data_IF_437070306242
#
_entry.id   IF_437070306242
#
_cell.length_a   1.000
_cell.length_b   1.000
_cell.length_c   1.000
_cell.angle_alpha   90.00
_cell.angle_beta   90.00
_cell.angle_gamma   90.00
#
_symmetry.space_group_name_H-M   'P 1'
#
loop_
_entity.id
_entity.type
_entity.pdbx_description
1 polymer ?
#
# COMPACT_ATOMS: atom_id res chain seq x y z
N UNK A 1 70.60 -6.95 2.48
CA UNK A 1 71.03 -6.72 1.43
C UNK A 1 69.45 -7.29 0.29
N UNK A 2 68.72 -6.31 0.17
CA UNK A 2 68.70 -5.84 -1.69
C UNK A 2 67.98 -6.98 -2.17
N UNK A 3 67.31 -6.89 -3.24
CA UNK A 3 66.56 -5.64 -4.01
C UNK A 3 65.65 -5.80 -4.64
N UNK A 4 64.25 -5.09 -4.41
CA UNK A 4 63.25 -5.19 -4.83
C UNK A 4 63.90 -5.31 -6.74
N UNK A 5 62.74 -5.42 -7.60
CA UNK A 5 62.75 -5.21 -8.93
C UNK A 5 61.29 -4.32 -9.10
N UNK A 6 61.03 -3.13 -9.51
CA UNK A 6 60.03 -2.46 -10.09
C UNK A 6 59.99 -2.59 -11.56
N UNK A 7 58.99 -3.15 -12.26
CA UNK A 7 58.78 -2.66 -13.74
C UNK A 7 57.36 -2.32 -13.74
N UNK A 8 57.45 -0.68 -14.52
CA UNK A 8 56.68 0.27 -15.19
C UNK A 8 55.58 -0.23 -16.43
N UNK A 9 54.69 0.57 -15.93
CA UNK A 9 53.60 1.38 -16.69
C UNK A 9 53.90 1.83 -18.12
N UNK A 10 53.02 1.85 -19.15
CA UNK A 10 53.25 2.83 -19.64
C UNK A 10 51.45 3.66 -19.98
N UNK A 11 51.80 4.60 -19.90
CA UNK A 11 50.80 5.69 -20.29
C UNK A 11 50.89 6.43 -21.56
N UNK A 12 49.53 5.77 -22.32
CA UNK A 12 49.24 7.35 -23.25
C UNK A 12 47.80 7.50 -23.47
N UNK A 13 47.50 8.93 -23.78
CA UNK A 13 46.58 9.65 -23.83
C UNK A 13 45.56 9.47 -24.81
N UNK A 14 44.08 9.76 -24.73
CA UNK A 14 43.28 9.41 -25.77
C UNK A 14 42.95 10.51 -26.56
N UNK A 15 41.82 11.23 -27.72
CA UNK A 15 40.17 10.78 -27.57
C UNK A 15 40.12 10.47 -28.87
N UNK A 16 38.54 9.87 -28.97
CA UNK A 16 37.90 10.05 -29.90
C UNK A 16 36.72 9.05 -30.15
N UNK A 17 35.34 9.52 -30.41
CA UNK A 17 34.07 9.33 -30.99
C UNK A 17 33.84 8.02 -30.78
N UNK A 18 32.57 7.93 -29.71
CA UNK A 18 31.07 7.07 -30.06
C UNK A 18 31.00 7.04 -31.54
N UNK A 19 31.13 5.94 -31.99
CA UNK A 19 30.27 5.68 -33.39
C UNK A 19 29.32 4.67 -32.98
N UNK A 20 27.12 5.39 -33.41
CA UNK A 20 26.37 4.45 -33.70
C UNK A 20 26.74 3.45 -34.45
N UNK A 21 25.84 2.23 -34.46
CA UNK A 21 25.97 1.27 -34.91
C UNK A 21 24.04 1.18 -35.30
N UNK A 22 23.83 2.13 -36.22
CA UNK A 22 22.81 1.71 -37.27
C UNK A 22 22.10 0.59 -37.65
N UNK A 23 21.23 0.00 -36.87
CA UNK A 23 20.99 -1.31 -37.04
C UNK A 23 19.46 -1.30 -37.65
N UNK A 24 19.45 -0.77 -38.85
CA UNK A 24 17.24 -0.76 -39.22
C UNK A 24 17.18 -2.15 -39.50
N UNK A 25 16.07 -2.54 -38.56
CA UNK A 25 14.96 -3.78 -38.66
C UNK A 25 13.69 -3.11 -39.62
N UNK A 26 13.72 -3.33 -40.28
CA UNK A 26 11.89 -3.03 -41.19
C UNK A 26 11.34 -4.28 -40.66
N UNK A 27 10.47 -4.45 -39.28
CA UNK A 27 9.85 -4.96 -38.77
C UNK A 27 8.22 -4.93 -39.03
N UNK A 28 7.79 -5.24 -40.41
CA UNK A 28 5.99 -5.14 -40.43
C UNK A 28 4.88 -5.77 -39.35
N UNK A 29 4.49 -5.55 -38.80
CA UNK A 29 3.17 -6.32 -38.14
C UNK A 29 2.11 -6.73 -38.97
N UNK A 30 2.20 -7.93 -39.90
CA UNK A 30 0.78 -8.23 -39.90
C UNK A 30 0.29 -9.13 -39.16
N UNK A 31 -0.77 -8.89 -37.75
CA UNK A 31 -1.74 -9.64 -37.45
C UNK A 31 -2.47 -8.66 -36.34
N UNK A 32 -3.50 -8.54 -37.11
CA UNK A 32 -4.23 -7.40 -36.10
C UNK A 32 -5.25 -7.86 -34.61
N UNK A 33 -5.12 -6.84 -33.84
CA UNK A 33 -5.97 -7.29 -32.61
C UNK A 33 -7.00 -6.30 -33.11
N UNK A 34 -8.21 -6.82 -33.16
CA UNK A 34 -9.93 -6.23 -33.12
C UNK A 34 -10.31 -5.15 -32.33
N UNK A 35 -9.51 -5.12 -30.69
CA UNK A 35 -9.87 -4.47 -29.68
C UNK A 35 -9.02 -3.00 -29.58
N UNK A 36 -8.09 -2.62 -30.45
CA UNK A 36 -7.59 -1.26 -30.30
C UNK A 36 -7.94 -0.41 -30.74
N UNK A 37 -9.10 0.03 -31.55
CA UNK A 37 -9.77 0.62 -32.59
C UNK A 37 -10.58 1.92 -32.09
N UNK A 38 -9.88 2.13 -30.99
CA UNK A 38 -11.16 3.47 -29.83
C UNK A 38 -10.43 4.48 -28.98
N UNK A 39 -9.61 5.71 -29.88
CA UNK A 39 -8.89 6.68 -29.17
C UNK A 39 -7.01 6.72 -29.52
N UNK A 40 -6.22 6.58 -30.51
CA UNK A 40 -5.07 6.97 -30.86
C UNK A 40 -5.16 8.57 -31.31
N UNK A 41 -5.13 9.35 -30.51
CA UNK A 41 -5.15 10.96 -30.79
C UNK A 41 -2.95 10.61 -30.94
N UNK A 42 -2.85 11.19 -32.52
CA UNK A 42 -1.46 11.89 -32.29
C UNK A 42 -1.19 12.66 -31.89
N UNK A 43 0.27 12.96 -30.92
CA UNK A 43 0.54 14.15 -30.42
C UNK A 43 1.61 14.65 -31.54
N UNK A 44 1.56 15.51 -32.08
CA UNK A 44 2.84 16.51 -32.67
C UNK A 44 2.41 17.88 -32.73
N UNK A 45 3.60 18.71 -32.14
CA UNK A 45 3.89 19.81 -32.46
C UNK A 45 3.96 20.73 -31.07
N UNK A 46 5.22 21.02 -30.18
CA UNK A 46 5.62 22.26 -29.63
C UNK A 46 4.96 23.33 -29.54
N UNK A 47 4.29 24.51 -28.87
CA UNK A 47 4.74 25.59 -28.90
C UNK A 47 4.13 26.24 -27.36
N UNK A 48 5.26 26.77 -27.23
CA UNK A 48 4.87 28.34 -26.43
C UNK A 48 3.89 28.49 -25.39
N UNK A 49 4.12 28.69 -24.19
CA UNK A 49 3.02 29.63 -23.36
C UNK A 49 3.04 31.51 -23.83
N UNK A 50 1.88 31.59 -22.91
CA UNK A 50 2.44 32.25 -21.51
C UNK A 50 1.19 32.19 -20.58
N UNK A 51 1.84 33.13 -19.33
CA UNK A 51 1.46 33.36 -17.96
C UNK A 51 0.02 33.34 -18.05
N UNK A 52 -0.60 32.88 -16.58
CA UNK A 52 -1.15 33.65 -15.86
C UNK A 52 -2.80 33.97 -16.11
N UNK A 53 -4.03 33.50 -14.92
CA UNK A 53 -4.95 33.06 -14.35
C UNK A 53 -5.55 32.02 -14.07
N UNK A 54 -6.02 32.25 -12.80
CA UNK A 54 -6.74 31.17 -12.00
C UNK A 54 -8.18 31.52 -12.66
N UNK A 55 -8.90 30.13 -12.85
CA UNK A 55 -10.35 29.64 -13.39
C UNK A 55 -10.52 28.84 -12.25
N UNK A 56 -11.10 28.71 -11.26
CA UNK A 56 -12.11 27.43 -10.78
C UNK A 56 -13.19 27.19 -12.03
N UNK A 57 -12.86 26.44 -13.13
CA UNK A 57 -13.57 25.48 -14.04
C UNK A 57 -14.59 24.86 -12.75
N UNK A 58 -16.28 25.17 -12.95
CA UNK A 58 -16.92 24.66 -12.66
C UNK A 58 -17.54 24.17 -14.20
N UNK A 59 -17.38 22.98 -14.60
CA UNK A 59 -18.51 22.04 -15.44
C UNK A 59 -19.25 21.02 -15.15
N UNK A 60 -20.27 21.12 -15.23
CA UNK A 60 -20.99 20.65 -15.38
C UNK A 60 -21.39 19.40 -16.35
N UNK A 61 -21.04 18.47 -15.78
CA UNK A 61 -21.26 16.93 -16.15
C UNK A 61 -22.66 16.23 -16.37
N UNK A 62 -23.67 17.25 -17.00
CA UNK A 62 -25.03 16.33 -17.19
C UNK A 62 -24.61 14.75 -18.09
N UNK A 63 -24.51 14.09 -17.36
CA UNK A 63 -24.63 12.45 -17.71
C UNK A 63 -25.06 11.53 -16.57
N UNK A 64 -25.20 11.80 -15.62
CA UNK A 64 -25.62 10.71 -14.80
C UNK A 64 -26.82 10.49 -14.74
N UNK A 65 -26.91 8.84 -14.79
CA UNK A 65 -28.18 8.34 -14.93
C UNK A 65 -29.09 8.52 -13.72
N UNK A 66 -30.49 8.66 -14.17
CA UNK A 66 -31.54 9.19 -12.93
C UNK A 66 -31.05 8.30 -11.38
N UNK A 67 -31.29 8.83 -10.46
CA UNK A 67 -31.20 8.35 -9.22
C UNK A 67 -32.49 7.45 -9.03
N UNK A 68 -33.58 7.31 -9.53
CA UNK A 68 -34.50 6.00 -10.03
C UNK A 68 -34.53 5.20 -10.16
N UNK A 69 -33.02 5.05 -11.31
CA UNK A 69 -32.72 3.78 -11.83
C UNK A 69 -31.75 2.87 -11.08
N UNK A 70 -31.02 3.56 -10.15
CA UNK A 70 -30.51 2.92 -8.95
C UNK A 70 -31.15 2.06 -8.01
N UNK A 71 -32.42 1.94 -7.66
CA UNK A 71 -33.30 1.47 -6.17
C UNK A 71 -34.71 1.03 -6.81
N UNK A 72 -35.22 -0.62 -6.07
CA UNK A 72 -35.85 -0.48 -6.61
C UNK A 72 -37.36 -0.11 -5.99
N UNK A 73 -38.67 0.14 -6.46
CA UNK A 73 -39.60 1.02 -6.78
C UNK A 73 -39.88 0.89 -4.84
N UNK A 74 -39.84 -0.44 -4.25
CA UNK A 74 -40.05 0.01 -2.79
C UNK A 74 -38.96 0.65 -1.87
N UNK A 75 -37.67 -0.05 -2.48
CA UNK A 75 -36.38 1.42 -1.86
C UNK A 75 -37.34 2.72 -1.98
N UNK A 76 -37.28 3.55 -3.21
CA UNK A 76 -37.83 4.20 -3.88
C UNK A 76 -38.74 4.94 -2.87
N UNK A 77 -40.07 4.06 -2.60
CA UNK A 77 -40.58 4.65 -2.06
C UNK A 77 -40.55 5.30 -0.06
N UNK A 78 -39.79 3.88 0.38
CA UNK A 78 -39.22 4.07 1.70
C UNK A 78 -38.59 5.31 2.12
N UNK A 79 -37.58 5.91 0.74
CA UNK A 79 -36.67 7.27 1.14
C UNK A 79 -37.71 8.49 0.88
N UNK A 80 -38.65 8.11 -0.03
CA UNK A 80 -39.41 9.60 -0.62
C UNK A 80 -39.78 9.34 0.75
N UNK A 81 -40.51 8.33 1.51
CA UNK A 81 -41.54 8.36 2.96
C UNK A 81 -40.67 9.43 3.76
N UNK A 82 -39.53 8.72 4.26
CA UNK A 82 -38.56 9.47 5.16
C UNK A 82 -38.61 11.45 4.95
N UNK A 83 -38.05 10.68 3.27
CA UNK A 83 -37.67 12.77 3.07
C UNK A 83 -39.18 13.25 3.48
N UNK A 84 -39.82 12.89 3.33
CA UNK A 84 -41.35 14.07 3.35
C UNK A 84 -41.72 13.94 4.66
N UNK A 85 -41.56 13.09 5.47
CA UNK A 85 -42.28 12.70 6.69
C UNK A 85 -41.19 13.17 7.79
N UNK A 86 -40.02 13.28 7.96
CA UNK A 86 -39.07 13.56 8.86
C UNK A 86 -38.83 14.45 9.04
N UNK A 87 -39.20 14.79 10.76
CA UNK A 87 -38.20 16.09 11.16
C UNK A 87 -36.87 16.46 10.79
N UNK A 88 -36.59 17.92 11.19
CA UNK A 88 -35.21 18.50 10.86
C UNK A 88 -34.12 17.85 11.92
N UNK A 89 -34.94 16.73 12.73
CA UNK A 89 -34.01 16.54 13.76
C UNK A 89 -33.41 15.65 13.91
N UNK A 90 -34.68 14.69 13.16
CA UNK A 90 -34.42 12.86 12.54
C UNK A 90 -33.82 13.23 11.64
N UNK A 91 -33.96 13.94 10.45
CA UNK A 91 -32.84 13.81 9.25
C UNK A 91 -31.80 14.63 9.48
N UNK A 92 -31.61 15.24 10.69
CA UNK A 92 -30.10 15.78 10.86
C UNK A 92 -29.19 14.79 11.47
N UNK A 93 -29.90 13.06 11.99
CA UNK A 93 -29.42 11.87 12.38
C UNK A 93 -28.66 11.27 11.55
N UNK A 94 -29.17 11.66 10.15
CA UNK A 94 -28.39 11.36 8.79
C UNK A 94 -26.99 12.26 8.67
N UNK A 95 -25.73 12.03 9.47
CA UNK A 95 -24.51 12.47 9.27
C UNK A 95 -24.13 13.47 8.19
N UNK A 96 -24.57 13.17 7.13
CA UNK A 96 -24.76 13.84 5.66
C UNK A 96 -25.92 15.12 5.35
N UNK A 97 -27.06 15.25 6.14
CA UNK A 97 -28.02 15.67 5.97
C UNK A 97 -27.55 17.00 7.52
N UNK A 98 -26.67 16.90 8.25
CA UNK A 98 -26.59 17.73 9.28
C UNK A 98 -26.51 18.86 9.05
N UNK A 99 -27.08 20.38 9.55
CA UNK A 99 -27.20 21.40 9.38
C UNK A 99 -27.86 22.07 8.61
N UNK A 100 -27.58 22.87 7.50
CA UNK A 100 -28.42 23.73 7.01
C UNK A 100 -29.18 22.74 5.52
N UNK A 101 -28.37 21.36 5.48
CA UNK A 101 -29.37 20.52 4.49
C UNK A 101 -30.42 19.96 4.76
N UNK A 102 -30.53 19.26 6.01
CA UNK A 102 -31.72 19.30 6.55
C UNK A 102 -32.64 20.28 6.73
N UNK A 103 -32.40 21.56 7.23
CA UNK A 103 -33.28 22.68 7.19
C UNK A 103 -34.29 22.76 5.83
N UNK A 104 -33.30 22.65 4.47
CA UNK A 104 -33.54 23.13 3.53
C UNK A 104 -34.19 22.19 2.61
N UNK A 105 -34.80 20.35 3.53
CA UNK A 105 -35.60 19.83 2.69
C UNK A 105 -36.70 19.85 3.52
N UNK A 106 -36.84 20.57 4.97
CA UNK A 106 -38.04 20.49 5.65
C UNK A 106 -38.38 21.79 4.50
N UNK A 107 -37.80 22.93 4.48
CA UNK A 107 -37.92 24.47 3.96
C UNK A 107 -38.71 24.21 2.64
N UNK A 108 -37.50 23.15 1.39
CA UNK A 108 -38.34 22.86 0.37
C UNK A 108 -39.51 21.98 0.02
N UNK A 109 -39.65 21.30 0.82
CA UNK A 109 -41.10 20.60 0.32
C UNK A 109 -42.34 21.09 1.12
N UNK A 110 -42.14 21.95 2.50
CA UNK A 110 -43.06 22.98 3.10
C UNK A 110 -43.75 23.87 1.63
N UNK A 111 -42.53 24.58 1.28
CA UNK A 111 -42.24 25.51 -0.23
C UNK A 111 -43.35 24.88 -1.22
N UNK A 112 -42.78 23.53 -1.72
CA UNK A 112 -43.04 22.90 -3.02
C UNK A 112 -43.84 21.72 -3.01
N UNK A 113 -44.36 21.42 -1.86
CA UNK A 113 -45.02 20.10 -1.26
C UNK A 113 -44.12 18.67 -1.31
N UNK A 114 -44.35 17.45 -1.24
CA UNK A 114 -43.67 16.69 -1.19
C UNK A 114 -42.84 16.11 -2.21
N UNK A 115 -41.62 15.46 -2.04
CA UNK A 115 -41.32 15.07 -3.42
C UNK A 115 -42.03 13.91 -3.58
N UNK A 116 -41.90 13.59 -4.97
CA UNK A 116 -42.82 12.38 -5.75
C UNK A 116 -41.97 11.66 -6.50
N UNK A 117 -40.55 11.71 -6.92
CA UNK A 117 -39.57 11.23 -7.30
C UNK A 117 -38.17 11.56 -6.44
N UNK A 118 -37.03 10.63 -7.01
CA UNK A 118 -35.99 10.86 -6.24
C UNK A 118 -34.63 11.80 -6.94
N UNK A 119 -35.37 12.09 -8.06
CA UNK A 119 -34.63 13.03 -8.73
C UNK A 119 -35.15 14.55 -8.07
N UNK A 120 -36.04 14.65 -7.65
CA UNK A 120 -36.91 16.36 -7.23
C UNK A 120 -36.12 16.75 -5.98
N UNK A 121 -35.87 15.53 -5.10
CA UNK A 121 -34.60 15.62 -4.01
C UNK A 121 -32.94 16.90 -4.09
N UNK A 122 -32.17 16.67 -6.06
CA UNK A 122 -31.54 17.53 -6.19
C UNK A 122 -32.08 19.09 -6.37
N UNK A 123 -33.06 19.42 -6.50
CA UNK A 123 -33.75 20.31 -6.68
C UNK A 123 -33.43 21.14 -5.26
N UNK A 124 -33.34 20.45 -4.24
CA UNK A 124 -33.23 21.28 -3.03
C UNK A 124 -31.57 21.95 -2.86
N UNK A 125 -31.72 23.23 -2.61
CA UNK A 125 -30.41 23.74 -2.50
C UNK A 125 -29.13 23.34 -1.37
N UNK A 126 -28.19 22.54 -1.66
CA UNK A 126 -26.94 21.64 -1.41
C UNK A 126 -26.60 20.36 -1.24
N UNK A 127 -27.58 19.32 -1.96
CA UNK A 127 -27.81 18.33 -2.35
C UNK A 127 -27.35 18.09 -3.48
N UNK A 128 -26.64 17.47 -3.69
CA UNK A 128 -25.36 17.35 -4.84
C UNK A 128 -25.85 15.71 -5.10
N UNK A 129 -25.86 15.30 -6.32
CA UNK A 129 -25.91 13.45 -7.01
C UNK A 129 -25.35 12.72 -5.97
N UNK A 130 -23.79 12.99 -6.24
CA UNK A 130 -23.03 12.28 -5.11
C UNK A 130 -23.45 12.15 -3.51
N UNK A 131 -24.12 13.44 -2.92
CA UNK A 131 -24.45 13.08 -1.82
C UNK A 131 -26.37 12.45 -1.35
N UNK A 132 -26.49 12.74 -2.28
CA UNK A 132 -27.92 12.35 -2.58
C UNK A 132 -28.51 10.71 -2.47
N UNK A 133 -27.07 10.05 -3.11
CA UNK A 133 -27.22 8.85 -3.47
C UNK A 133 -26.31 8.47 -1.85
N UNK A 134 -25.58 8.96 -1.52
CA UNK A 134 -25.01 8.42 -0.29
C UNK A 134 -26.15 8.66 0.90
N UNK A 135 -26.90 9.37 0.39
CA UNK A 135 -28.42 10.14 1.81
C UNK A 135 -29.37 8.20 2.08
N UNK A 136 -29.54 8.45 0.38
CA UNK A 136 -30.33 7.18 0.25
C UNK A 136 -30.31 5.74 0.85
N UNK A 137 -29.05 5.74 0.45
CA UNK A 137 -28.43 4.50 1.02
C UNK A 137 -28.21 4.59 2.11
N UNK A 138 -28.00 5.59 2.97
CA UNK A 138 -28.18 5.48 4.52
C UNK A 138 -29.63 5.44 5.01
N UNK A 139 -30.79 5.66 4.39
CA UNK A 139 -32.22 6.14 4.93
C UNK A 139 -32.45 4.75 4.72
N UNK A 140 -31.90 3.44 3.46
CA UNK A 140 -32.36 2.07 3.26
C UNK A 140 -31.86 1.07 4.44
N UNK A 141 -30.44 1.74 4.79
CA UNK A 141 -29.97 1.05 5.68
C UNK A 141 -29.30 1.64 7.17
N UNK A 142 -30.45 2.00 8.34
CA UNK A 142 -29.74 2.56 9.35
C UNK A 142 -28.46 1.58 9.81
N UNK A 143 -28.53 0.33 10.08
CA UNK A 143 -27.82 -0.29 10.31
C UNK A 143 -26.77 -1.08 9.26
N UNK A 144 -27.05 -0.94 8.54
CA UNK A 144 -26.13 -1.11 7.28
C UNK A 144 -24.76 0.22 6.97
N UNK A 145 -24.06 0.19 7.75
CA UNK A 145 -23.02 1.77 7.27
C UNK A 145 -22.56 1.43 5.96
N UNK A 146 -22.69 2.68 4.95
CA UNK A 146 -21.98 2.12 3.68
C UNK A 146 -20.63 2.14 4.08
N UNK A 147 -20.33 1.08 3.18
CA UNK A 147 -18.47 0.58 3.58
C UNK A 147 -18.03 1.30 4.87
N UNK A 148 -18.41 0.89 6.36
CA UNK A 148 -17.53 0.96 7.45
C UNK A 148 -16.06 2.52 6.95
N UNK A 149 -16.83 3.35 7.20
CA UNK A 149 -15.95 4.42 8.13
C UNK A 149 -15.60 3.73 9.50
N UNK A 150 -14.80 2.77 9.72
CA UNK A 150 -13.96 2.34 10.69
C UNK A 150 -14.40 3.39 12.17
N UNK A 151 -15.49 2.39 13.05
CA UNK A 151 -15.37 3.21 14.49
C UNK A 151 -14.88 4.18 14.66
N UNK A 152 -14.43 4.99 15.55
CA UNK A 152 -13.01 5.55 16.33
C UNK A 152 -12.16 4.90 16.90
N UNK A 153 -11.81 3.72 16.75
CA UNK A 153 -11.20 2.77 16.96
C UNK A 153 -9.84 3.92 17.02
N UNK A 154 -8.97 3.69 17.77
CA UNK A 154 -7.38 4.10 17.52
C UNK A 154 -6.57 3.52 15.97
N UNK A 155 -6.84 4.29 15.00
CA UNK A 155 -6.43 3.78 13.89
C UNK A 155 -4.80 4.06 14.11
N UNK A 156 -3.99 2.94 13.55
CA UNK A 156 -2.43 3.58 13.70
C UNK A 156 -1.68 3.65 12.64
N UNK A 157 -1.13 5.16 13.20
CA UNK A 157 -0.60 5.34 11.93
C UNK A 157 0.78 4.90 11.15
N UNK A 158 1.42 3.83 11.74
CA UNK A 158 2.18 3.32 11.03
C UNK A 158 1.76 2.34 9.74
N UNK A 159 0.44 1.63 10.07
CA UNK A 159 0.08 0.62 9.10
C UNK A 159 -0.52 1.56 8.04
N UNK A 160 -1.01 0.53 6.93
CA UNK A 160 -1.65 1.15 5.70
C UNK A 160 -2.13 -0.45 5.24
N UNK A 161 -3.40 -0.40 4.85
CA UNK A 161 -4.72 0.09 5.03
C UNK A 161 -4.95 0.34 6.37
N UNK A 162 -5.85 1.40 6.85
CA UNK A 162 -6.35 1.31 8.36
C UNK A 162 -6.98 0.30 8.62
N UNK A 163 -6.57 -0.23 9.52
CA UNK A 163 -7.22 -0.94 10.51
C UNK A 163 -7.38 -0.71 12.11
N UNK A 164 -8.45 -1.56 12.42
CA UNK A 164 -8.64 -1.05 14.34
C UNK A 164 -7.46 -2.05 14.81
N UNK A 165 -6.97 -1.11 15.64
CA UNK A 165 -6.18 -1.73 16.69
C UNK A 165 -6.63 -3.19 17.25
N UNK A 166 -7.35 -3.18 18.21
CA UNK A 166 -8.32 -4.25 18.38
C UNK A 166 -7.88 -5.65 17.50
N UNK A 167 -8.08 -5.40 15.99
CA UNK A 167 -7.92 -6.64 15.68
C UNK A 167 -6.64 -6.71 15.09
N UNK A 168 -5.35 -5.45 14.87
CA UNK A 168 -3.99 -5.96 14.78
C UNK A 168 -3.49 -6.38 16.19
N UNK A 169 -4.48 -6.19 17.69
CA UNK A 169 -3.58 -6.89 19.02
C UNK A 169 -4.07 -8.15 18.88
N UNK A 170 -5.40 -8.58 18.21
CA UNK A 170 -5.66 -9.82 18.22
C UNK A 170 -5.35 -11.29 17.62
N UNK A 171 -4.84 -10.59 16.52
CA UNK A 171 -3.27 -11.47 15.74
C UNK A 171 -2.82 -12.56 16.43
N UNK A 172 -2.95 -13.53 16.48
CA UNK A 172 -2.09 -14.54 17.20
C UNK A 172 -0.43 -14.80 16.49
N UNK A 173 -0.38 -14.22 15.59
CA UNK A 173 0.61 -14.28 15.09
C UNK A 173 0.78 -13.84 13.41
N UNK A 174 2.35 -13.19 13.26
CA UNK A 174 2.35 -12.16 11.99
C UNK A 174 2.92 -12.68 11.21
N UNK A 175 3.42 -12.74 9.74
CA UNK A 175 4.65 -12.46 8.92
C UNK A 175 4.84 -11.12 8.31
N UNK A 176 6.24 -11.01 8.94
CA UNK A 176 6.81 -9.75 8.58
C UNK A 176 7.48 -10.19 7.22
N UNK A 177 7.05 -8.84 6.12
CA UNK A 177 7.90 -8.94 4.83
C UNK A 177 9.05 -7.99 4.44
N UNK A 178 10.21 -8.47 3.74
CA UNK A 178 10.77 -7.30 3.33
C UNK A 178 11.68 -8.22 1.95
N UNK A 179 11.30 -6.84 1.42
CA UNK A 179 11.91 -6.93 -0.73
C UNK A 179 13.27 -5.92 -0.68
N UNK A 180 14.03 -6.63 -1.15
CA UNK A 180 15.04 -5.34 -1.72
C UNK A 180 15.14 -5.74 -2.96
N UNK A 181 16.36 -5.47 -3.57
CA UNK A 181 16.20 -5.55 -5.88
C UNK A 181 16.56 -7.13 -5.95
N UNK A 182 16.85 -7.19 -4.84
CA UNK A 182 17.22 -9.41 -5.53
C UNK A 182 16.60 -10.29 -4.60
N UNK A 183 16.24 -10.12 -2.99
CA UNK A 183 15.74 -10.78 -2.23
C UNK A 183 14.40 -10.54 -1.71
N UNK A 184 13.78 -11.29 -1.03
CA UNK A 184 13.02 -11.31 -0.20
C UNK A 184 13.35 -11.67 1.23
N UNK A 185 13.02 -11.68 2.28
CA UNK A 185 12.94 -11.96 3.40
C UNK A 185 11.94 -11.84 4.34
N UNK A 186 11.73 -12.84 5.18
CA UNK A 186 10.48 -12.84 6.18
C UNK A 186 10.62 -13.36 7.32
N UNK A 187 10.22 -13.05 8.46
CA UNK A 187 10.13 -14.01 9.70
C UNK A 187 8.75 -13.63 10.18
N UNK A 188 8.20 -15.09 10.69
CA UNK A 188 7.14 -15.36 11.15
C UNK A 188 6.98 -15.55 12.99
N UNK A 189 5.84 -14.61 13.27
CA UNK A 189 6.22 -14.33 14.96
C UNK A 189 5.12 -14.56 15.68
N UNK A 190 4.65 -15.09 16.50
CA UNK A 190 3.75 -15.28 17.46
C UNK A 190 3.37 -13.84 18.09
N UNK A 191 2.69 -13.61 18.97
CA UNK A 191 2.18 -12.76 20.08
C UNK A 191 3.00 -12.64 20.98
N UNK A 192 3.69 -13.92 21.54
CA UNK A 192 4.88 -14.06 22.85
C UNK A 192 6.02 -13.59 22.38
N UNK A 193 6.29 -13.13 21.05
CA UNK A 193 7.65 -12.76 20.21
C UNK A 193 8.41 -13.66 20.29
N UNK A 194 7.70 -15.03 20.08
CA UNK A 194 9.01 -16.45 19.68
C UNK A 194 8.56 -16.50 18.04
N UNK A 195 10.10 -15.96 17.39
CA UNK A 195 10.23 -16.54 16.35
C UNK A 195 9.76 -17.93 15.36
N UNK A 196 8.83 -18.34 14.95
CA UNK A 196 8.89 -19.56 14.45
C UNK A 196 9.53 -20.08 13.13
N UNK A 197 9.58 -18.84 12.34
CA UNK A 197 10.21 -19.12 10.83
C UNK A 197 11.14 -18.06 10.76
N UNK A 198 12.22 -18.22 9.99
CA UNK A 198 12.89 -17.02 9.57
C UNK A 198 13.58 -17.17 8.56
N UNK A 199 13.99 -16.80 7.76
CA UNK A 199 14.15 -16.93 6.04
C UNK A 199 14.63 -16.12 5.06
N UNK A 200 15.25 -16.19 4.22
CA UNK A 200 15.30 -15.75 2.88
C UNK A 200 15.35 -16.11 1.87
N UNK A 201 14.83 -15.48 0.68
CA UNK A 201 15.20 -16.30 -1.09
C UNK A 201 15.60 -15.12 -1.97
N UNK A 202 16.81 -15.41 -2.69
CA UNK A 202 16.76 -14.85 -3.80
C UNK A 202 16.10 -14.90 -4.68
N UNK A 203 15.71 -13.82 -5.85
CA UNK A 203 15.05 -13.87 -7.00
C UNK A 203 15.50 -13.38 -8.17
N UNK A 204 15.73 -14.25 -8.86
CA UNK A 204 16.97 -13.90 -10.22
C UNK A 204 16.01 -13.21 -11.26
N UNK A 205 15.09 -13.28 -11.38
CA UNK A 205 14.26 -12.46 -12.31
C UNK A 205 14.02 -10.94 -11.60
N UNK A 206 14.77 -10.46 -10.63
CA UNK A 206 14.41 -8.78 -9.91
C UNK A 206 15.56 -7.78 -10.57
N UNK A 207 14.96 -7.45 -11.21
CA UNK A 207 16.08 -6.27 -11.56
C UNK A 207 17.14 -6.71 -13.06
N UNK A 208 16.76 -7.73 -13.10
CA UNK A 208 17.51 -8.58 -14.29
C UNK A 208 16.87 -8.46 -15.71
N UNK A 209 18.10 -7.04 -17.22
CA UNK A 209 17.38 -7.53 -18.21
C UNK A 209 15.92 -6.69 -18.39
N UNK A 210 14.93 -6.76 -19.17
CA UNK A 210 13.76 -5.83 -19.72
C UNK A 210 12.95 -6.56 -18.57
N UNK A 211 12.18 -5.84 -18.01
CA UNK A 211 10.89 -5.80 -16.99
C UNK A 211 9.84 -6.54 -17.52
N UNK A 212 9.63 -7.37 -16.80
CA UNK A 212 8.40 -8.29 -17.45
C UNK A 212 7.85 -9.28 -16.47
N UNK A 213 6.56 -8.79 -16.20
CA UNK A 213 5.68 -8.67 -15.29
C UNK A 213 5.56 -10.79 -14.73
N UNK A 214 5.26 -11.01 -16.07
CA UNK A 214 5.22 -12.72 -15.74
C UNK A 214 6.49 -13.23 -15.27
N UNK A 215 7.43 -12.84 -15.51
CA UNK A 215 8.55 -13.22 -14.84
C UNK A 215 8.72 -13.28 -13.13
N UNK A 216 8.34 -11.73 -12.72
CA UNK A 216 8.42 -11.70 -11.70
C UNK A 216 6.95 -12.47 -10.74
N UNK A 217 6.05 -12.85 -11.73
CA UNK A 217 5.31 -13.93 -11.14
C UNK A 217 5.76 -15.13 -10.39
N UNK A 218 6.24 -15.79 -11.50
CA UNK A 218 6.96 -17.00 -11.10
C UNK A 218 7.86 -17.13 -10.16
N UNK A 219 8.65 -16.06 -9.60
CA UNK A 219 10.10 -16.27 -8.79
C UNK A 219 8.48 -15.84 -7.39
N UNK A 220 7.80 -15.15 -7.22
CA UNK A 220 7.01 -14.25 -6.35
C UNK A 220 6.01 -15.32 -6.02
N UNK A 221 5.30 -16.30 -6.70
CA UNK A 221 4.66 -17.17 -7.13
C UNK A 221 5.13 -18.71 -5.75
N UNK A 222 6.74 -18.38 -6.08
CA UNK A 222 7.52 -19.42 -5.34
C UNK A 222 7.57 -19.51 -4.20
N UNK A 223 7.77 -17.83 -3.85
CA UNK A 223 7.88 -17.41 -2.77
C UNK A 223 6.90 -17.61 -1.62
N UNK A 224 5.90 -17.16 -2.02
CA UNK A 224 4.23 -16.91 -1.70
C UNK A 224 4.17 -18.58 -0.92
N UNK A 225 4.33 -19.28 -1.89
CA UNK A 225 4.26 -20.97 -1.51
C UNK A 225 4.87 -21.43 -0.36
N UNK A 226 6.07 -20.55 -0.01
CA UNK A 226 6.96 -21.36 1.08
C UNK A 226 6.34 -20.06 2.41
N UNK A 227 5.67 -19.12 2.51
CA UNK A 227 5.52 -18.32 3.19
C UNK A 227 4.41 -18.69 4.23
N UNK A 228 4.76 -19.47 5.20
CA UNK A 228 4.16 -19.48 6.17
C UNK A 228 2.40 -19.38 6.32
N UNK A 229 1.26 -19.74 7.26
CA UNK A 229 -0.25 -19.22 7.04
C UNK A 229 0.13 -18.33 8.60
N UNK A 230 -0.51 -17.72 8.41
CA UNK A 230 -0.48 -16.15 9.51
C UNK A 230 -1.77 -14.58 9.43
N UNK A 231 -1.86 -14.74 10.59
CA UNK A 231 -3.41 -13.69 10.72
C UNK A 231 -3.42 -12.99 9.54
N UNK A 232 -2.22 -12.03 10.21
CA UNK A 232 -2.01 -10.74 9.32
C UNK A 232 0.14 -10.98 8.68
N UNK A 233 -0.19 -10.39 7.11
CA UNK A 233 1.25 -10.30 6.79
C UNK A 233 1.20 -8.80 6.42
N UNK A 234 2.66 -8.40 7.62
CA UNK A 234 3.19 -7.04 7.43
C UNK A 234 3.94 -7.24 6.34
N UNK A 235 4.22 -6.05 5.24
CA UNK A 235 4.77 -5.65 4.00
C UNK A 235 5.81 -4.51 4.38
N UNK A 236 6.85 -4.08 3.97
CA UNK A 236 7.71 -3.32 3.75
C UNK A 236 7.26 -1.69 3.02
N UNK A 237 6.40 -0.75 3.54
CA UNK A 237 6.52 0.09 3.19
C UNK A 237 7.75 0.95 2.82
N UNK A 238 8.59 1.36 1.31
CA UNK A 238 9.41 1.96 1.42
C UNK A 238 9.19 3.48 1.19
N UNK A 239 9.76 4.22 1.98
CA UNK A 239 10.18 5.83 1.54
C UNK A 239 10.15 6.27 0.35
N UNK A 240 10.76 5.26 -0.78
CA UNK A 240 10.95 6.04 -2.05
C UNK A 240 10.19 7.56 -2.49
N UNK A 241 10.45 8.51 -2.83
CA UNK A 241 9.58 9.60 -3.33
C UNK A 241 9.54 9.47 -5.31
N UNK A 242 8.23 9.62 -5.21
CA UNK A 242 7.37 9.58 -6.63
C UNK A 242 8.38 10.67 -7.54
N UNK A 243 9.03 11.76 -7.25
CA UNK A 243 9.56 12.68 -7.65
C UNK A 243 11.25 13.07 -7.66
N UNK A 244 11.74 11.06 -7.36
CA UNK A 244 12.89 11.14 -7.75
C UNK A 244 12.78 10.25 -8.88
N UNK A 245 13.03 10.78 -10.44
CA UNK A 245 13.14 10.08 -10.78
C UNK A 245 13.87 8.97 -11.66
N UNK A 246 15.13 9.50 -11.34
CA UNK A 246 16.70 8.63 -11.38
C UNK A 246 16.65 7.48 -10.38
N UNK A 247 15.51 6.95 -9.59
CA UNK A 247 14.88 5.31 -8.51
C UNK A 247 13.66 5.07 -9.25
N UNK A 248 13.17 5.52 -10.45
CA UNK A 248 11.88 5.16 -10.51
C UNK A 248 12.12 3.46 -10.82
N UNK A 249 13.20 3.06 -12.12
CA UNK A 249 13.08 1.55 -12.19
C UNK A 249 13.33 0.46 -10.29
N UNK A 250 13.67 1.26 -9.60
CA UNK A 250 13.75 0.42 -8.13
C UNK A 250 12.21 0.73 -7.64
N UNK A 251 11.86 1.65 -7.85
CA UNK A 251 10.53 2.02 -7.09
C UNK A 251 9.37 1.52 -7.80
N UNK A 252 9.38 1.22 -9.76
CA UNK A 252 8.81 -0.01 -10.49
C UNK A 252 9.22 -1.03 -9.75
N UNK A 253 9.86 -1.54 -9.47
CA UNK A 253 10.13 -2.81 -9.06
C UNK A 253 9.84 -2.97 -7.74
N UNK A 254 10.10 -2.07 -6.30
CA UNK A 254 9.65 -2.43 -5.51
C UNK A 254 7.65 -2.21 -5.38
N UNK A 255 7.06 -1.81 -5.88
CA UNK A 255 5.84 -1.51 -6.58
C UNK A 255 4.72 -3.10 -6.96
N UNK A 256 5.95 -3.18 -8.23
CA UNK A 256 5.04 -4.65 -8.83
C UNK A 256 5.56 -5.70 -7.76
N UNK A 257 6.22 -5.90 -6.80
CA UNK A 257 6.88 -7.09 -5.76
C UNK A 257 5.44 -6.68 -4.93
N UNK A 258 5.37 -5.35 -4.54
CA UNK A 258 4.13 -4.95 -2.77
C UNK A 258 3.24 -5.42 -3.26
N UNK A 259 2.46 -5.33 -4.85
CA UNK A 259 1.35 -5.33 -5.53
C UNK A 259 1.11 -7.13 -5.81
N UNK A 260 2.28 -8.09 -6.47
CA UNK A 260 1.97 -9.32 -6.42
C UNK A 260 1.79 -9.85 -4.95
N UNK A 261 2.59 -9.50 -4.12
CA UNK A 261 2.83 -9.85 -2.84
C UNK A 261 1.29 -9.67 -2.46
N UNK A 262 1.02 -8.36 -2.10
CA UNK A 262 -0.47 -8.23 -1.57
C UNK A 262 -1.38 -9.28 -1.95
N UNK A 263 -1.62 -9.58 -3.11
CA UNK A 263 -2.51 -10.05 -4.38
C UNK A 263 -2.75 -11.66 -3.96
N UNK A 264 -1.45 -12.27 -3.53
CA UNK A 264 -1.43 -13.66 -3.36
C UNK A 264 -1.55 -13.99 -2.31
N UNK A 265 -1.08 -13.00 -1.60
CA UNK A 265 -0.81 -13.76 0.06
C UNK A 265 -2.66 -13.25 0.83
N UNK A 266 -3.39 -12.03 -0.15
CA UNK A 266 -4.86 -11.74 0.60
C UNK A 266 -5.44 -13.32 -0.21
N UNK A 267 -5.56 -13.11 -1.47
CA UNK A 267 -5.90 -14.59 -1.84
C UNK A 267 -5.69 -15.76 -0.99
N UNK A 268 -5.24 -16.02 -0.26
CA UNK A 268 -5.47 -17.20 0.88
C UNK A 268 -6.43 -17.13 1.72
N UNK A 269 -7.23 -15.38 1.96
CA UNK A 269 -8.43 -15.57 2.68
C UNK A 269 -9.68 -15.55 2.28
N UNK A 270 -10.52 -16.24 3.00
CA UNK A 270 -12.06 -16.03 1.93
C UNK A 270 -12.20 -14.21 2.24
N UNK A 271 -13.25 -14.13 1.63
CA UNK A 271 -14.14 -12.72 1.61
C UNK A 271 -14.11 -12.27 2.65
N UNK A 272 -12.91 -11.70 3.62
CA UNK A 272 -13.58 -11.49 5.53
C UNK A 272 -13.58 -9.95 4.91
N UNK A 273 -14.28 -9.34 5.56
CA UNK A 273 -14.60 -7.45 5.47
C UNK A 273 -13.05 -7.06 5.76
N UNK A 274 -11.81 -7.39 6.33
CA UNK A 274 -10.77 -6.78 6.82
C UNK A 274 -9.48 -7.05 5.77
N UNK A 275 -8.92 -6.40 5.53
CA UNK A 275 -7.32 -6.29 4.57
C UNK A 275 -6.24 -7.09 5.94
N UNK A 276 -5.89 -8.22 5.38
CA UNK A 276 -4.83 -9.18 6.43
C UNK A 276 -3.30 -8.94 5.73
N UNK A 277 -3.31 -8.34 4.42
CA UNK A 277 -2.13 -8.07 3.87
C UNK A 277 -1.85 -6.22 4.25
N UNK A 278 -1.16 -5.88 5.23
CA UNK A 278 -0.99 -4.68 5.66
C UNK A 278 0.79 -4.36 5.13
N UNK A 279 1.06 -2.87 5.35
CA UNK A 279 1.91 -2.24 4.62
C UNK A 279 2.66 -1.28 6.15
N UNK A 280 3.87 -1.32 6.71
CA UNK A 280 4.13 -0.76 7.66
C UNK A 280 5.31 0.33 7.40
N UNK A 281 5.70 0.99 7.71
CA UNK A 281 6.38 2.49 7.42
C UNK A 281 7.49 2.23 8.36
N UNK A 282 8.83 2.21 6.78
CA UNK A 282 10.21 1.69 7.32
C UNK A 282 10.29 2.79 8.36
N UNK A 283 10.45 3.95 8.13
CA UNK A 283 10.93 5.06 9.18
C UNK A 283 10.30 4.97 10.37
N UNK A 284 9.24 4.46 10.24
CA UNK A 284 8.41 4.06 12.05
C UNK A 284 9.15 3.35 12.72
N UNK A 285 9.74 1.85 12.15
CA UNK A 285 10.61 0.74 12.65
C UNK A 285 11.94 1.66 12.90
N UNK A 286 12.46 2.78 11.93
CA UNK A 286 13.75 3.60 12.15
C UNK A 286 13.80 3.98 13.17
N UNK A 287 13.21 4.62 13.10
CA UNK A 287 12.67 5.45 14.66
C UNK A 287 12.67 4.62 16.02
N UNK A 288 11.42 3.62 15.89
CA UNK A 288 11.34 2.70 16.85
C UNK A 288 12.89 2.20 17.79
N UNK A 289 13.50 2.04 17.22
CA UNK A 289 15.05 1.25 17.17
C UNK A 289 16.16 2.33 17.16
N UNK A 290 15.97 3.56 17.25
CA UNK A 290 16.78 4.62 17.10
C UNK A 290 18.02 4.37 15.95
N UNK A 291 17.71 3.75 14.83
CA UNK A 291 17.94 3.89 13.52
C UNK A 291 18.02 4.81 12.90
N UNK A 292 17.66 5.89 13.03
CA UNK A 292 17.78 7.19 12.11
C UNK A 292 18.90 8.20 12.55
N UNK A 293 19.35 8.46 11.33
CA UNK A 293 20.87 9.56 11.34
C UNK A 293 19.77 10.55 10.39
N UNK A 294 19.83 11.83 10.86
CA UNK A 294 18.41 12.36 9.39
C UNK A 294 17.72 12.17 9.39
N UNK A 295 17.23 11.53 7.67
CA UNK A 295 16.24 11.22 7.44
C UNK A 295 16.72 9.99 7.30
N UNK A 296 17.46 9.41 7.03
CA UNK A 296 18.08 8.10 6.58
C UNK A 296 18.01 6.62 7.20
N UNK A 297 17.75 6.10 7.17
CA UNK A 297 18.29 4.89 8.28
C UNK A 297 19.09 4.05 8.02
N UNK A 298 20.21 3.25 9.39
CA UNK A 298 21.08 3.30 9.45
C UNK A 298 21.00 1.54 9.37
N UNK A 299 21.85 0.58 9.18
CA UNK A 299 21.72 -0.57 9.65
C UNK A 299 21.48 -1.11 10.65
N UNK A 300 20.47 -2.32 10.61
CA UNK A 300 19.73 -2.52 11.97
C UNK A 300 21.00 -4.34 12.97
N UNK A 301 21.89 -4.84 12.32
CA UNK A 301 22.24 -5.73 12.25
C UNK A 301 23.20 -5.45 13.76
N UNK A 302 24.06 -5.10 14.16
CA UNK A 302 24.38 -4.81 15.65
C UNK A 302 23.72 -5.16 16.58
N UNK A 303 22.24 -4.04 16.28
CA UNK A 303 20.90 -4.43 16.99
C UNK A 303 20.28 -6.17 17.16
N UNK A 304 20.36 -6.20 16.06
CA UNK A 304 20.03 -7.59 16.22
C UNK A 304 20.62 -8.85 16.43
N UNK A 305 22.62 -8.61 16.29
CA UNK A 305 23.37 -9.46 17.50
C UNK A 305 23.49 -9.12 18.52
N UNK A 306 22.72 -8.17 19.18
CA UNK A 306 22.69 -8.26 20.21
C UNK A 306 21.29 -8.74 20.95
N UNK A 307 20.59 -8.94 20.28
CA UNK A 307 19.24 -9.53 20.70
C UNK A 307 19.36 -11.13 20.91
N UNK A 308 20.10 -11.46 19.39
CA UNK A 308 20.79 -12.69 19.54
C UNK A 308 21.32 -13.35 20.96
N UNK A 309 22.16 -12.00 21.37
CA UNK A 309 23.07 -12.77 22.46
C UNK A 309 22.15 -12.85 23.81
N UNK A 310 21.57 -11.83 23.41
CA UNK A 310 20.30 -11.38 25.08
C UNK A 310 19.16 -12.37 25.16
N UNK A 311 18.54 -12.99 24.00
CA UNK A 311 17.62 -13.77 23.73
C UNK A 311 18.20 -15.71 24.84
N UNK A 312 19.78 -15.33 24.49
CA UNK A 312 20.23 -16.64 25.73
C UNK A 312 20.14 -16.58 26.87
N UNK A 313 21.12 -15.76 27.27
CA UNK A 313 21.48 -14.84 28.36
C UNK A 313 20.27 -14.23 29.29
N UNK A 314 19.21 -13.69 29.20
CA UNK A 314 18.86 -12.12 29.52
C UNK A 314 16.90 -13.62 30.16
N UNK A 315 16.41 -13.13 31.01
CA UNK A 315 14.71 -13.43 31.74
C UNK A 315 13.91 -12.78 30.84
N UNK A 316 14.55 -11.40 30.04
CA UNK A 316 13.29 -10.56 29.80
C UNK A 316 14.07 -10.17 28.38
N UNK A 317 13.96 -11.33 26.99
CA UNK A 317 14.12 -10.86 26.00
C UNK A 317 13.08 -9.92 25.18
N UNK A 318 13.56 -8.71 24.19
CA UNK A 318 12.29 -8.78 23.13
C UNK A 318 11.88 -9.44 22.51
N UNK A 319 12.79 -10.45 22.25
CA UNK A 319 12.44 -11.09 20.83
C UNK A 319 13.37 -12.93 21.39
N UNK A 320 12.40 -14.16 21.66
CA UNK A 320 12.40 -15.44 21.64
C UNK A 320 13.10 -16.12 20.52
N UNK A 321 13.72 -17.14 20.70
CA UNK A 321 14.22 -17.47 19.42
C UNK A 321 14.04 -19.54 19.93
N UNK A 322 13.69 -20.12 19.26
CA UNK A 322 13.98 -21.87 19.23
C UNK A 322 15.42 -22.02 19.88
N UNK A 323 15.67 -22.71 20.53
CA UNK A 323 17.19 -23.14 20.71
C UNK A 323 17.57 -23.96 19.20
N UNK A 324 17.54 -24.70 18.52
CA UNK A 324 17.73 -25.35 17.34
C UNK A 324 18.01 -24.18 16.55
N UNK A 325 17.03 -22.83 16.99
CA UNK A 325 17.45 -21.79 15.57
C UNK A 325 18.21 -20.98 16.03
N UNK A 326 19.10 -20.66 17.19
CA UNK A 326 19.60 -19.61 17.35
C UNK A 326 21.17 -20.41 17.19
N UNK A 327 21.30 -21.02 16.66
CA UNK A 327 23.19 -21.23 16.64
C UNK A 327 23.10 -21.16 15.18
N UNK A 328 22.27 -21.32 14.17
CA UNK A 328 21.85 -21.31 13.14
C UNK A 328 21.68 -19.40 12.74
N UNK A 329 21.38 -19.17 13.31
CA UNK A 329 21.09 -17.67 13.18
C UNK A 329 22.53 -17.08 13.50
N UNK A 330 22.89 -16.62 14.95
CA UNK A 330 24.41 -16.53 15.14
C UNK A 330 25.65 -16.78 14.05
N UNK A 331 25.40 -18.04 13.51
CA UNK A 331 26.45 -18.31 12.24
C UNK A 331 25.85 -17.41 11.25
N UNK A 332 25.00 -17.01 10.68
CA UNK A 332 24.05 -16.53 9.71
C UNK A 332 24.76 -15.01 9.98
N UNK A 333 24.59 -14.78 10.77
CA UNK A 333 25.11 -13.24 11.36
C UNK A 333 26.88 -12.86 11.29
N UNK A 334 27.62 -13.67 11.81
CA UNK A 334 28.86 -13.39 12.11
C UNK A 334 29.41 -12.06 11.56
N UNK A 335 30.26 -11.48 12.32
CA UNK A 335 30.80 -10.32 11.44
C UNK A 335 31.83 -10.79 10.57
N UNK A 336 31.72 -9.94 9.38
CA UNK A 336 32.55 -10.26 7.81
C UNK A 336 31.84 -11.26 6.83
N UNK A 337 30.43 -11.75 7.21
CA UNK A 337 30.06 -12.32 6.35
C UNK A 337 29.95 -11.58 4.60
N UNK A 338 30.26 -12.24 3.88
CA UNK A 338 30.22 -11.64 2.24
C UNK A 338 28.69 -10.87 1.81
N UNK A 339 27.97 -11.86 2.15
CA UNK A 339 25.90 -11.06 1.97
C UNK A 339 25.77 -10.48 3.42
N UNK A 340 25.53 -9.45 3.21
CA UNK A 340 24.68 -8.77 4.08
C UNK A 340 23.70 -9.12 3.80
N UNK A 341 22.72 -9.35 4.96
CA UNK A 341 21.75 -9.72 5.37
C UNK A 341 20.46 -8.94 5.54
N UNK A 342 20.76 -7.83 5.20
CA UNK A 342 19.94 -6.56 5.59
C UNK A 342 18.20 -6.63 5.74
N UNK A 343 17.59 -7.29 4.05
CA UNK A 343 16.27 -7.81 4.41
C UNK A 343 15.76 -8.79 5.62
N UNK A 344 16.56 -10.06 5.85
CA UNK A 344 16.29 -10.87 7.41
C UNK A 344 16.59 -9.51 7.77
N UNK A 345 17.40 -9.00 8.77
CA UNK A 345 17.51 -8.10 9.78
C UNK A 345 16.10 -7.18 9.86
N UNK A 346 15.79 -6.40 8.79
CA UNK A 346 15.14 -6.06 8.69
C UNK A 346 13.25 -6.28 9.06
N UNK A 347 13.01 -7.49 8.70
CA UNK A 347 11.94 -8.40 8.86
C UNK A 347 11.97 -8.82 10.03
N UNK A 348 12.71 -9.55 10.93
CA UNK A 348 12.59 -9.80 12.49
C UNK A 348 12.45 -8.22 12.95
N UNK A 349 12.90 -6.86 12.64
CA UNK A 349 13.00 -5.58 13.36
C UNK A 349 11.39 -5.54 13.01
N UNK A 350 11.19 -5.37 12.24
CA UNK A 350 9.43 -5.29 11.63
C UNK A 350 8.90 -5.54 12.32
N UNK A 351 8.99 -6.96 12.34
CA UNK A 351 7.95 -7.86 13.17
C UNK A 351 7.91 -7.36 14.76
N UNK A 352 9.25 -7.10 15.67
CA UNK A 352 9.24 -6.88 16.77
C UNK A 352 8.72 -5.48 16.79
N UNK A 353 9.06 -4.37 16.19
CA UNK A 353 8.28 -3.20 16.36
C UNK A 353 6.76 -3.30 16.17
N UNK A 354 6.38 -3.96 15.02
CA UNK A 354 4.94 -4.38 14.76
C UNK A 354 4.23 -4.42 16.29
N UNK A 355 4.56 -5.22 16.96
CA UNK A 355 4.10 -5.82 18.30
C UNK A 355 4.31 -4.76 19.45
N UNK A 356 5.64 -4.71 19.54
CA UNK A 356 6.22 -3.49 20.58
C UNK A 356 5.47 -1.98 20.21
N UNK A 357 5.65 -1.58 19.24
CA UNK A 357 4.46 -0.18 18.90
C UNK A 357 2.87 -0.55 19.04
N UNK A 358 2.61 -1.64 19.05
CA UNK A 358 0.84 -1.73 19.29
C UNK A 358 0.62 -2.06 21.05
N UNK A 359 1.58 -2.54 21.62
CA UNK A 359 1.73 -2.69 22.94
C UNK A 359 1.93 -1.11 24.15
N UNK A 360 3.05 -0.45 23.07
CA UNK A 360 3.41 0.78 24.07
C UNK A 360 2.86 2.66 23.44
N UNK A 361 1.15 2.35 23.77
CA UNK A 361 0.41 3.60 23.61
C UNK A 361 -1.00 3.02 24.21
#
# INVERSE_FOLDING_TARGET
MAALKRFCLPLFRGPGLFLCPQVFYSFRPSRQCTLCQRNCITSSTLEQRPSSQTCFDNSEDQNQAPLDSLYTPEQCATILHVLNTASESELAAVKLLRGRKATNIVEYRGKHGPFLDLNSVLSVPLLKHKTTAIVFSSILSPSSVPARKVSKGTTVKFIKPEVDREILKSAESIVSIVYGTNRIAWAHMDHKCVVQDWQQAECPAFMRGTYLAAVYLEDISTIASRIPQADLYILEKSALSLQNTNLFPIMLHLRTVEAMLFTLLAARFKEDNYPRVLNMQRISVGKHFGLMVGESRTSGITLLQQMLCDSVMQKHSRVYFPKDMVVRYKNMFQPGARNRREEMCDALLQAIAFYELLSST
#
